data_IF_230168826269
#
_entry.id   IF_230168826269
#
_cell.length_a   1.000
_cell.length_b   1.000
_cell.length_c   1.000
_cell.angle_alpha   90.00
_cell.angle_beta   90.00
_cell.angle_gamma   90.00
#
_symmetry.space_group_name_H-M   'P 1'
#
loop_
_entity.id
_entity.type
_entity.pdbx_description
1 polymer ?
#
# COMPACT_ATOMS: atom_id res chain seq x y z
N UNK A 1 -1.85 4.05 20.13
CA UNK A 1 -1.34 2.88 20.96
C UNK A 1 -1.66 1.79 20.15
N UNK A 2 -1.47 1.32 19.34
CA UNK A 2 -1.50 0.28 18.62
C UNK A 2 -1.02 -1.48 19.36
N UNK A 3 -1.85 -1.87 20.12
CA UNK A 3 -1.73 -3.15 20.36
C UNK A 3 -0.94 -3.88 19.78
N UNK A 4 0.13 -4.21 19.38
CA UNK A 4 1.11 -4.92 19.11
C UNK A 4 0.93 -6.57 19.80
N UNK A 5 0.02 -7.53 18.85
CA UNK A 5 -0.27 -8.75 18.92
C UNK A 5 0.40 -9.62 19.52
N UNK A 6 1.12 -10.00 21.15
CA UNK A 6 2.38 -11.33 20.94
C UNK A 6 1.51 -12.39 20.63
N UNK A 7 1.03 -12.65 19.93
CA UNK A 7 0.66 -14.20 19.78
C UNK A 7 0.20 -14.40 18.26
N UNK A 8 1.21 -14.40 17.60
CA UNK A 8 0.87 -15.00 16.01
C UNK A 8 1.01 -16.67 15.93
N UNK A 9 -0.30 -16.90 15.90
CA UNK A 9 -0.32 -18.29 15.70
C UNK A 9 0.08 -18.57 14.18
N UNK A 10 0.30 -19.69 14.02
CA UNK A 10 0.40 -20.27 12.06
C UNK A 10 -0.66 -19.68 11.12
N UNK A 11 -1.89 -19.38 11.88
CA UNK A 11 -2.59 -18.93 10.71
C UNK A 11 -2.69 -17.58 10.48
N UNK A 12 -2.50 -16.64 11.77
CA UNK A 12 -2.01 -15.11 11.43
C UNK A 12 -1.04 -15.09 10.52
N UNK A 13 0.11 -15.87 10.06
CA UNK A 13 1.43 -15.62 9.02
C UNK A 13 0.98 -15.48 7.90
N UNK A 14 -0.11 -16.73 7.74
CA UNK A 14 -0.78 -16.86 7.04
C UNK A 14 -2.07 -15.86 6.03
N UNK A 15 -2.67 -15.27 6.89
CA UNK A 15 -3.43 -14.26 6.62
C UNK A 15 -2.95 -13.00 6.18
N UNK A 16 -1.44 -12.89 6.91
CA UNK A 16 -0.58 -11.95 6.60
C UNK A 16 0.63 -11.93 5.47
N UNK A 17 -0.03 -12.94 3.90
CA UNK A 17 0.20 -13.06 2.85
C UNK A 17 -0.59 -12.71 2.22
N UNK A 18 0.58 -12.09 1.09
CA UNK A 18 -0.23 -10.74 -0.16
C UNK A 18 -1.18 -11.61 -0.47
N UNK A 19 -2.40 -11.08 -0.94
CA UNK A 19 -2.94 -9.78 -0.74
C UNK A 19 -3.12 -9.41 0.63
N UNK A 20 -3.04 -9.81 1.50
CA UNK A 20 -3.23 -9.80 3.02
C UNK A 20 -4.82 -10.39 3.59
N UNK A 21 -4.82 -9.45 4.71
CA UNK A 21 -6.01 -9.89 5.60
C UNK A 21 -6.97 -9.87 4.99
N UNK A 22 -8.33 -10.63 4.74
CA UNK A 22 -9.58 -10.56 3.78
C UNK A 22 -10.27 -9.68 4.42
N UNK A 23 -10.67 -9.79 5.52
CA UNK A 23 -11.60 -8.69 6.32
C UNK A 23 -11.37 -7.30 6.67
N UNK A 24 -10.12 -7.05 6.52
CA UNK A 24 -9.28 -5.64 6.10
C UNK A 24 -9.65 -5.32 5.12
N UNK A 25 -9.32 -6.16 3.87
CA UNK A 25 -9.50 -5.27 3.09
C UNK A 25 -11.30 -5.23 2.49
N UNK A 26 -11.68 -5.91 2.84
CA UNK A 26 -13.80 -5.89 3.10
C UNK A 26 -13.58 -4.47 3.72
N UNK A 27 -13.30 -4.08 4.73
CA UNK A 27 -13.36 -2.96 5.45
C UNK A 27 -12.66 -2.15 5.20
N UNK A 28 -11.97 -1.98 4.21
CA UNK A 28 -11.59 -0.85 3.56
C UNK A 28 -12.29 -0.19 1.96
N UNK A 29 -12.79 -1.38 1.75
CA UNK A 29 -13.40 -1.16 0.54
C UNK A 29 -14.96 -0.50 0.89
N UNK A 30 -15.60 -0.95 2.42
CA UNK A 30 -16.14 -0.55 2.43
C UNK A 30 -16.58 1.20 2.97
N UNK A 31 -15.01 1.67 3.31
CA UNK A 31 -14.52 2.60 4.13
C UNK A 31 -14.78 4.02 2.57
N UNK A 32 -13.79 3.04 1.71
CA UNK A 32 -13.74 3.96 0.00
C UNK A 32 -15.62 4.15 -0.58
N UNK A 33 -16.65 2.80 -0.41
CA UNK A 33 -17.51 3.32 -0.88
C UNK A 33 -18.29 4.14 0.01
N UNK A 34 -18.20 4.17 1.26
CA UNK A 34 -18.89 5.46 2.07
C UNK A 34 -18.52 6.86 1.38
N UNK A 35 -17.14 6.98 0.61
CA UNK A 35 -16.64 8.02 0.03
C UNK A 35 -17.28 8.32 -1.18
N UNK A 36 -17.78 7.03 -1.88
CA UNK A 36 -18.20 7.23 -3.49
C UNK A 36 -17.38 7.03 -4.08
N UNK A 37 -16.39 6.15 -3.97
CA UNK A 37 -15.25 5.10 -4.38
C UNK A 37 -15.53 3.48 -4.66
N UNK A 38 -16.23 3.08 -5.79
CA UNK A 38 -16.09 1.51 -6.00
C UNK A 38 -15.31 0.33 -6.11
N UNK A 39 -14.20 -0.03 -4.92
CA UNK A 39 -13.12 -1.00 -5.32
C UNK A 39 -13.73 -2.19 -4.74
N UNK A 40 -13.09 -3.22 -5.86
CA UNK A 40 -13.54 -4.86 -5.38
C UNK A 40 -12.22 -5.11 -4.29
N UNK A 41 -12.81 -5.64 -3.24
CA UNK A 41 -11.59 -6.23 -2.39
C UNK A 41 -10.67 -6.77 -2.81
N UNK A 42 -10.45 -7.32 -3.82
CA UNK A 42 -9.84 -8.33 -4.97
C UNK A 42 -8.47 -7.31 -5.17
N UNK A 43 -9.15 -5.56 -5.94
CA UNK A 43 -8.52 -4.72 -5.63
C UNK A 43 -7.13 -4.09 -4.78
N UNK A 44 -7.40 -4.84 -3.80
CA UNK A 44 -6.44 -3.94 -2.59
C UNK A 44 -5.39 -4.82 -2.24
N UNK A 45 -4.51 -4.24 -1.90
CA UNK A 45 -2.99 -5.15 -1.32
C UNK A 45 -2.71 -4.40 -0.42
N UNK A 46 -2.91 -5.18 1.12
CA UNK A 46 -2.72 -4.74 2.56
C UNK A 46 -0.77 -4.79 2.24
N UNK A 47 -0.84 -3.51 2.32
CA UNK A 47 1.24 -3.39 2.85
C UNK A 47 1.50 -2.63 4.24
N UNK A 48 2.72 -2.67 4.48
CA UNK A 48 3.39 -2.42 5.70
C UNK A 48 3.40 -1.04 6.47
N UNK A 49 2.86 -0.41 5.34
CA UNK A 49 2.83 1.22 5.48
C UNK A 49 3.07 2.12 3.48
N UNK A 50 2.49 3.09 3.76
CA UNK A 50 2.84 4.11 2.97
C UNK A 50 3.78 3.98 1.79
N UNK A 51 5.04 4.10 2.43
CA UNK A 51 6.35 3.77 1.93
C UNK A 51 6.43 2.90 1.00
N UNK A 52 5.72 1.67 1.44
CA UNK A 52 5.92 0.51 0.67
C UNK A 52 4.27 0.75 -0.61
N UNK A 53 3.84 0.48 -0.30
CA UNK A 53 2.57 1.49 -1.11
C UNK A 53 3.54 1.94 -2.17
N UNK A 54 3.68 2.96 -2.13
CA UNK A 54 4.52 3.52 -2.62
C UNK A 54 5.44 3.21 -3.55
N UNK A 55 6.29 2.54 -2.79
CA UNK A 55 7.61 1.94 -4.06
C UNK A 55 6.61 0.72 -5.07
N UNK A 56 5.92 0.04 -4.97
CA UNK A 56 5.11 -1.16 -4.71
C UNK A 56 4.38 0.00 -6.43
N UNK A 57 3.89 0.98 -6.45
CA UNK A 57 2.83 1.50 -6.95
C UNK A 57 3.88 2.16 -8.05
N UNK A 58 4.72 2.71 -7.63
CA UNK A 58 5.72 3.30 -8.67
C UNK A 58 6.15 2.30 -9.80
N UNK A 59 7.35 1.20 -9.06
CA UNK A 59 7.27 -0.22 -10.04
C UNK A 59 6.51 -0.76 -10.77
N UNK A 60 4.86 -0.51 -10.74
CA UNK A 60 4.00 -0.72 -11.30
C UNK A 60 3.83 -0.44 -12.72
N UNK A 61 3.94 1.25 -12.45
CA UNK A 61 3.60 2.22 -12.97
C UNK A 61 4.41 3.20 -14.02
N UNK A 62 5.91 2.98 -13.97
CA UNK A 62 7.07 3.60 -14.31
C UNK A 62 7.76 3.21 -14.62
N UNK A 63 8.32 3.74 -15.50
CA UNK A 63 9.64 2.74 -16.17
C UNK A 63 10.89 3.56 -16.73
N UNK A 64 12.07 3.73 -16.81
CA UNK A 64 12.94 4.61 -16.82
C UNK A 64 13.30 5.40 -18.08
N UNK A 65 12.78 6.88 -17.89
CA UNK A 65 12.55 7.74 -18.58
C UNK A 65 11.14 8.43 -18.61
N UNK A 66 10.34 7.89 -17.80
CA UNK A 66 8.77 8.53 -17.35
C UNK A 66 9.19 9.78 -16.29
N UNK A 67 8.65 11.00 -16.94
CA UNK A 67 7.96 11.95 -16.28
C UNK A 67 6.93 11.25 -14.84
N UNK A 68 7.76 11.63 -13.75
CA UNK A 68 6.59 11.71 -12.42
C UNK A 68 6.20 13.19 -12.24
N UNK A 69 5.51 13.56 -11.74
CA UNK A 69 4.73 14.95 -11.40
C UNK A 69 4.92 14.82 -9.90
N UNK A 70 5.53 15.84 -9.24
CA UNK A 70 5.75 16.05 -7.75
C UNK A 70 5.08 17.35 -7.43
N UNK A 71 4.61 17.60 -5.99
CA UNK A 71 3.92 18.58 -5.50
C UNK A 71 4.92 19.62 -4.95
N UNK A 72 4.63 20.86 -4.66
CA UNK A 72 5.51 21.53 -4.02
C UNK A 72 5.60 22.85 -2.88
N UNK A 73 5.45 21.89 -1.69
CA UNK A 73 6.02 21.03 -0.81
C UNK A 73 5.82 19.81 -1.36
N UNK A 74 6.54 18.77 -1.27
CA UNK A 74 6.44 17.21 -1.58
C UNK A 74 7.06 16.79 -0.26
N UNK A 75 6.17 15.49 0.22
CA UNK A 75 6.84 14.44 1.28
C UNK A 75 8.29 14.04 0.36
N UNK A 76 9.10 14.27 1.72
CA UNK A 76 10.56 14.23 1.15
C UNK A 76 10.71 12.28 0.77
N UNK A 77 9.96 11.74 1.89
CA UNK A 77 10.03 10.06 1.17
C UNK A 77 9.80 9.64 -0.18
N UNK A 78 8.66 10.87 -1.18
CA UNK A 78 8.26 10.28 -2.47
C UNK A 78 9.81 10.43 -3.40
N UNK A 79 10.20 11.46 -3.26
CA UNK A 79 11.65 11.41 -4.30
C UNK A 79 12.25 10.40 -3.66
N UNK A 80 12.97 10.37 -2.42
CA UNK A 80 13.27 9.08 -2.06
C UNK A 80 13.58 7.85 -3.05
N UNK A 81 11.96 7.65 -2.69
CA UNK A 81 11.04 6.42 -3.68
C UNK A 81 11.68 6.29 -5.29
N UNK A 82 11.66 7.53 -5.63
CA UNK A 82 11.70 7.86 -7.09
C UNK A 82 13.48 7.76 -7.51
N UNK A 83 14.20 8.31 -6.58
CA UNK A 83 15.87 7.94 -6.98
C UNK A 83 15.93 6.49 -6.97
N UNK A 84 15.52 5.50 -6.11
CA UNK A 84 15.74 4.01 -5.83
C UNK A 84 14.95 3.89 -6.91
N UNK A 85 13.86 3.98 -7.86
CA UNK A 85 13.86 3.62 -9.11
C UNK A 85 14.85 3.69 -10.05
N UNK A 86 16.09 4.47 -10.00
CA UNK A 86 17.02 4.63 -10.94
C UNK A 86 18.61 3.70 -10.92
N UNK A 87 18.15 2.63 -9.98
CA UNK A 87 19.32 1.79 -9.34
C UNK A 87 18.88 0.95 -10.32
#
# INVERSE_FOLDING_TARGET
>A
MAAVSKTATAISVIESLPPGNEALRHAIAQRYAQQGMHVSPDEIVITAGALEALNLSLQAVTEPGDWVIVENPCFYGALQALERLRA
#
